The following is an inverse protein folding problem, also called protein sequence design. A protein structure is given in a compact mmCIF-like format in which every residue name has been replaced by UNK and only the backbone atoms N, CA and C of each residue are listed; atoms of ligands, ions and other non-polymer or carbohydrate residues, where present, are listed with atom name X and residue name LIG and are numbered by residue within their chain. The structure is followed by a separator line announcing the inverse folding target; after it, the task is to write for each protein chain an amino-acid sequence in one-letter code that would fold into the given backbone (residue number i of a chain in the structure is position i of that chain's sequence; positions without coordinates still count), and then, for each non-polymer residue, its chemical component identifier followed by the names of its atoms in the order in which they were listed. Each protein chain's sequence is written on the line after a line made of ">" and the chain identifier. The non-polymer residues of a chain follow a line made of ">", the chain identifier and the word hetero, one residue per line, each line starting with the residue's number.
data_IF_198351524058
#
_entry.id   IF_198351524058
#
_cell.length_a   1.000
_cell.length_b   1.000
_cell.length_c   1.000
_cell.angle_alpha   90.00
_cell.angle_beta   90.00
_cell.angle_gamma   90.00
#
_symmetry.space_group_name_H-M   'P 1'
#
loop_
_entity.id
_entity.type
_entity.pdbx_description
1 polymer ?
#
# COMPACT_ATOMS: atom_id res chain seq x y z
N UNK A 1 -6.58 8.71 -9.57
CA UNK A 1 -5.45 9.45 -9.72
C UNK A 1 -5.14 10.26 -10.96
N UNK A 2 -4.32 9.52 -11.99
CA UNK A 2 -3.97 10.51 -13.28
C UNK A 2 -5.24 10.77 -13.86
N UNK A 3 -6.04 10.27 -14.17
CA UNK A 3 -6.97 10.95 -14.81
C UNK A 3 -7.73 11.95 -14.21
N UNK A 4 -7.99 11.92 -13.06
CA UNK A 4 -8.22 13.13 -11.94
C UNK A 4 -6.94 14.55 -12.51
N UNK A 5 -6.21 13.99 -12.02
CA UNK A 5 -4.55 15.19 -12.56
C UNK A 5 -4.89 15.45 -13.89
N UNK A 6 -4.93 14.84 -14.87
CA UNK A 6 -4.86 15.16 -16.01
C UNK A 6 -6.09 16.15 -16.24
N UNK A 7 -7.41 15.86 -15.94
CA UNK A 7 -8.75 17.11 -15.70
C UNK A 7 -8.23 18.35 -14.82
N UNK A 8 -7.62 18.40 -13.77
CA UNK A 8 -7.71 19.54 -13.36
C UNK A 8 -6.49 20.29 -13.85
N UNK A 9 -5.48 19.85 -14.36
CA UNK A 9 -4.73 20.57 -15.23
C UNK A 9 -4.77 20.86 -16.92
N UNK A 10 -6.47 20.44 -17.25
CA UNK A 10 -6.93 21.20 -18.39
C UNK A 10 -8.13 22.34 -18.14
N UNK A 11 -8.16 22.49 -16.55
CA UNK A 11 -8.76 23.49 -15.89
C UNK A 11 -8.29 24.29 -15.35
N UNK A 12 -8.01 25.59 -16.02
CA UNK A 12 -7.05 26.89 -15.58
C UNK A 12 -7.81 27.40 -14.09
N UNK A 13 -6.81 26.92 -13.12
CA UNK A 13 -6.97 27.51 -11.65
C UNK A 13 -8.12 26.22 -10.85
N UNK A 14 -7.97 25.18 -11.45
CA UNK A 14 -8.25 23.87 -10.78
C UNK A 14 -7.06 23.28 -9.24
N UNK A 15 -7.39 23.17 -8.47
CA UNK A 15 -6.58 22.37 -7.65
C UNK A 15 -7.00 21.55 -7.22
N UNK A 16 -6.29 20.19 -6.71
CA UNK A 16 -6.69 19.02 -6.42
C UNK A 16 -5.71 18.79 -5.17
N UNK A 17 -6.42 17.98 -3.98
CA UNK A 17 -5.91 17.49 -3.03
C UNK A 17 -4.95 16.55 -3.32
N UNK A 18 -3.68 16.34 -3.51
CA UNK A 18 -2.64 15.04 -3.35
C UNK A 18 -2.47 14.19 -2.34
N UNK A 19 -2.62 14.87 -1.20
CA UNK A 19 -2.48 13.87 -0.33
C UNK A 19 -3.49 12.93 -0.27
N UNK A 20 -5.02 13.25 -0.04
CA UNK A 20 -5.89 11.73 -0.34
C UNK A 20 -5.72 11.23 -1.87
N UNK A 21 -5.41 11.93 -3.10
CA UNK A 21 -5.27 10.81 -4.26
C UNK A 21 -4.07 10.04 -3.50
N UNK A 22 -3.05 10.16 -3.17
CA UNK A 22 -2.29 9.66 -2.63
C UNK A 22 -2.58 7.89 -1.76
N UNK A 23 -2.97 8.61 -1.03
CA UNK A 23 -3.39 7.40 -0.13
C UNK A 23 -4.22 6.34 -0.29
N UNK A 24 -5.23 7.06 -1.62
CA UNK A 24 -6.24 6.27 -1.83
C UNK A 24 -5.20 5.69 -3.03
N UNK A 25 -4.56 6.21 -3.27
CA UNK A 25 -3.30 5.23 -4.60
C UNK A 25 -2.78 3.90 -3.60
N UNK A 26 -2.33 4.23 -2.59
CA UNK A 26 -1.76 3.44 -1.50
C UNK A 26 -2.43 2.30 -1.14
N UNK A 27 -4.00 2.69 -0.99
CA UNK A 27 -4.99 1.48 -0.37
C UNK A 27 -4.53 0.73 -1.38
N UNK A 28 -5.19 1.07 -2.51
CA UNK A 28 -5.26 0.27 -3.78
C UNK A 28 -4.34 -0.13 -4.40
N UNK A 29 -3.18 -0.26 -4.57
CA UNK A 29 -1.91 -1.00 -4.54
C UNK A 29 -2.05 -1.82 -3.81
N UNK A 30 -1.73 -1.66 -2.54
CA UNK A 30 -1.54 -2.68 -1.07
C UNK A 30 -2.73 -3.49 -1.07
N UNK A 31 -4.00 -3.55 -1.23
CA UNK A 31 -5.41 -4.05 -1.51
C UNK A 31 -4.72 -5.51 -2.73
N UNK A 32 -4.74 -4.75 -3.80
CA UNK A 32 -4.10 -5.66 -4.63
C UNK A 32 -3.07 -6.35 -3.96
N UNK A 33 -2.13 -6.10 -3.97
CA UNK A 33 -0.54 -6.88 -3.36
C UNK A 33 -1.25 -7.63 -2.64
N UNK A 34 -1.70 -7.43 -1.09
CA UNK A 34 -2.04 -8.66 -0.06
C UNK A 34 -3.11 -9.15 -0.36
N UNK A 35 -4.48 -8.54 -0.96
CA UNK A 35 -6.24 -9.27 -1.37
C UNK A 35 -6.04 -9.90 -3.00
N UNK A 36 -5.27 -9.78 -3.74
CA UNK A 36 -5.55 -10.29 -5.02
C UNK A 36 -6.18 -9.29 -6.30
N UNK A 37 -6.82 -8.33 -5.36
CA UNK A 37 -7.65 -7.83 -5.94
C UNK A 37 -8.65 -6.35 -5.05
N UNK A 38 -8.88 -5.43 -5.65
CA UNK A 38 -9.80 -4.05 -5.36
C UNK A 38 -10.79 -4.59 -4.59
N UNK A 39 -10.63 -3.86 -4.12
CA UNK A 39 -12.15 -4.04 -2.46
C UNK A 39 -13.13 -3.00 -2.53
N UNK A 40 -13.35 -2.28 -4.11
CA UNK A 40 -14.56 -1.42 -4.01
C UNK A 40 -15.63 -1.59 -4.07
N UNK A 41 -16.80 -1.15 -3.22
CA UNK A 41 -18.12 -1.24 -2.65
C UNK A 41 -19.19 -0.49 -3.44
N UNK A 42 -19.13 -0.73 -4.95
CA UNK A 42 -20.09 -0.73 -5.50
C UNK A 42 -21.32 0.01 -5.11
N UNK A 43 -22.04 -0.92 -3.94
CA UNK A 43 -22.98 -0.94 -3.55
C UNK A 43 -23.26 0.09 -1.94
N UNK A 44 -22.38 1.21 -1.50
CA UNK A 44 -22.57 2.01 -0.78
C UNK A 44 -22.15 1.22 0.81
N UNK A 45 -21.92 0.23 0.99
CA UNK A 45 -20.93 -0.68 1.83
C UNK A 45 -19.55 0.09 2.36
N UNK A 46 -18.78 0.10 3.10
CA UNK A 46 -17.39 0.92 3.50
C UNK A 46 -16.35 -0.18 2.81
N UNK A 47 -15.92 0.67 1.91
CA UNK A 47 -14.89 0.01 0.89
C UNK A 47 -13.33 -0.36 1.96
N UNK A 48 -12.61 -1.65 1.88
CA UNK A 48 -11.68 -1.69 2.35
C UNK A 48 -10.73 -0.65 2.68
N UNK A 49 -10.68 0.21 1.78
CA UNK A 49 -9.53 1.24 1.59
C UNK A 49 -10.33 2.43 2.49
N UNK A 50 -11.70 2.67 2.84
CA UNK A 50 -11.88 3.10 3.86
C UNK A 50 -11.73 2.68 5.11
N UNK A 51 -11.96 1.87 5.16
CA UNK A 51 -11.96 0.76 6.83
C UNK A 51 -10.23 1.06 7.23
N UNK A 52 -9.41 0.93 6.15
CA UNK A 52 -7.77 1.49 6.17
C UNK A 52 -7.68 2.21 6.47
N UNK A 53 -8.60 3.39 5.97
CA UNK A 53 -7.88 5.15 6.73
C UNK A 53 -8.80 5.37 8.24
N UNK A 54 -9.64 4.83 7.80
CA UNK A 54 -10.35 4.89 9.57
C UNK A 54 -9.07 4.33 10.82
N UNK A 55 -8.48 3.23 10.16
CA UNK A 55 -7.80 2.32 11.19
C UNK A 55 -6.59 3.30 11.32
N UNK A 56 -6.35 3.81 10.17
CA UNK A 56 -4.39 4.59 10.22
C UNK A 56 -4.95 5.98 11.08
N UNK A 57 -6.24 6.79 10.87
CA UNK A 57 -6.65 7.76 11.64
C UNK A 57 -6.27 7.34 12.96
N UNK A 58 -6.83 6.18 13.81
CA UNK A 58 -7.11 5.60 15.03
C UNK A 58 -5.44 5.36 15.42
N UNK A 59 -4.42 4.80 14.84
CA UNK A 59 -3.21 4.76 14.97
C UNK A 59 -2.63 6.39 15.27
N UNK A 60 -3.16 6.77 14.55
CA UNK A 60 -2.09 7.91 14.71
C UNK A 60 -2.59 9.26 15.34
N UNK A 61 -4.09 8.73 16.14
CA UNK A 61 -4.54 9.60 17.01
C UNK A 61 -4.06 9.81 18.63
N UNK A 62 -3.79 11.10 19.22
CA UNK A 62 -3.66 10.58 20.39
C UNK A 62 -4.73 10.12 21.39
N UNK A 63 -3.73 8.92 22.28
CA UNK A 63 -4.83 8.78 23.46
C UNK A 63 -4.31 9.31 24.19
N UNK A 64 -5.48 9.71 25.57
CA UNK A 64 -4.87 10.28 26.67
C UNK A 64 -4.60 9.39 27.23
N UNK A 65 -5.16 8.34 27.94
CA UNK A 65 -5.04 6.79 28.65
C UNK A 65 -3.59 6.16 28.26
N UNK A 66 -3.02 6.48 27.19
CA UNK A 66 -1.81 5.96 26.82
C UNK A 66 -0.74 6.70 27.17
N UNK A 67 -0.92 8.16 27.60
CA UNK A 67 0.24 8.98 28.40
C UNK A 67 0.12 9.15 29.56
N UNK A 68 -0.91 9.18 30.29
CA UNK A 68 -1.85 9.27 31.49
C UNK A 68 -2.58 8.23 32.00
N UNK A 69 -1.94 7.03 32.75
CA UNK A 69 -2.98 6.06 32.51
C UNK A 69 -4.39 6.26 33.33
N UNK A 70 -4.14 7.29 34.65
CA UNK A 70 -5.26 8.02 35.44
C UNK A 70 -6.45 8.16 35.18
N UNK A 71 -6.42 8.92 33.60
CA UNK A 71 -7.12 9.80 32.53
C UNK A 71 -7.55 9.59 31.33
N UNK A 72 -7.04 7.55 31.35
CA UNK A 72 -7.87 7.05 29.84
C UNK A 72 -9.41 6.88 30.44
N UNK A 73 -10.46 7.41 31.11
CA UNK A 73 -12.06 7.17 31.32
C UNK A 73 -11.99 8.88 29.97
N UNK A 74 -11.28 9.02 29.67
CA UNK A 74 -11.50 10.17 28.84
C UNK A 74 -11.33 9.67 27.68
N UNK A 75 -10.66 8.68 27.06
CA UNK A 75 -11.02 8.77 25.60
C UNK A 75 -12.21 7.52 25.86
N UNK A 76 -12.58 7.27 26.64
CA UNK A 76 -13.94 6.52 27.04
C UNK A 76 -15.42 7.26 26.62
N UNK A 77 -15.52 8.77 27.24
CA UNK A 77 -16.15 10.11 27.15
C UNK A 77 -16.01 10.34 25.40
N UNK A 78 -15.12 10.60 25.20
CA UNK A 78 -14.75 11.17 23.68
C UNK A 78 -14.72 10.37 22.79
N UNK A 79 -15.46 8.60 23.19
CA UNK A 79 -16.31 7.92 22.18
C UNK A 79 -14.83 7.24 21.17
N UNK A 80 -13.91 7.61 21.65
CA UNK A 80 -12.24 6.77 21.04
C UNK A 80 -11.97 5.78 20.94
N UNK A 81 -12.37 4.44 22.43
CA UNK A 81 -12.40 3.30 22.37
C UNK A 81 -13.50 2.82 21.74
N UNK A 82 -14.37 3.45 21.54
CA UNK A 82 -15.75 2.85 20.81
C UNK A 82 -15.49 2.64 19.65
N UNK A 83 -15.48 3.57 18.86
CA UNK A 83 -14.76 3.96 17.20
C UNK A 83 -13.77 2.63 16.59
N UNK A 84 -12.67 2.95 17.85
CA UNK A 84 -11.51 1.86 17.62
C UNK A 84 -12.17 0.26 17.54
N UNK A 85 -12.69 0.16 18.46
CA UNK A 85 -13.18 -1.13 18.32
C UNK A 85 -14.40 -1.61 17.11
N UNK A 86 -15.35 -0.46 16.76
CA UNK A 86 -15.73 -0.59 15.69
C UNK A 86 -15.34 -0.91 14.43
N UNK A 87 -14.45 0.03 14.62
CA UNK A 87 -13.06 -0.14 13.05
C UNK A 87 -12.65 -1.30 13.09
N UNK A 88 -12.16 -2.01 14.11
CA UNK A 88 -11.08 -3.27 13.91
C UNK A 88 -12.43 -4.29 13.81
N UNK A 89 -13.31 -4.36 14.57
CA UNK A 89 -14.49 -5.72 14.10
C UNK A 89 -14.69 -4.92 12.92
N UNK A 90 -15.20 -4.25 11.82
CA UNK A 90 -15.46 -4.21 10.98
C UNK A 90 -14.07 -4.77 10.01
N UNK A 91 -12.53 -4.38 10.66
CA UNK A 91 -11.52 -5.30 9.39
C UNK A 91 -11.79 -6.59 9.97
N UNK A 92 -11.50 -7.00 10.77
CA UNK A 92 -11.99 -8.82 11.07
C UNK A 92 -12.63 -8.92 10.64
N UNK A 93 -14.03 -8.45 10.56
CA UNK A 93 -15.33 -9.08 9.62
C UNK A 93 -15.02 -9.46 8.51
N UNK A 94 -14.58 -8.24 7.88
CA UNK A 94 -13.59 -8.24 6.47
C UNK A 94 -12.86 -9.14 6.14
N UNK A 95 -11.21 -9.04 6.64
CA UNK A 95 -10.69 -10.33 6.68
C UNK A 95 -11.26 -11.78 6.88
N UNK A 96 -12.37 -11.98 7.69
CA UNK A 96 -12.65 -13.16 8.03
C UNK A 96 -13.50 -13.29 6.59
N UNK A 97 -13.56 -12.50 6.09
CA UNK A 97 -15.23 -12.71 4.85
C UNK A 97 -14.25 -13.22 3.55
N UNK A 98 -13.18 -13.18 3.67
CA UNK A 98 -12.22 -13.33 2.15
C UNK A 98 -11.75 -14.36 3.20
N UNK A 99 -11.14 -15.32 3.87
CA UNK A 99 -10.50 -16.08 4.13
C UNK A 99 -11.63 -17.28 3.95
N UNK A 100 -13.06 -16.54 4.06
CA UNK A 100 -13.91 -17.68 3.95
C UNK A 100 -14.34 -17.90 2.34
N UNK A 101 -14.24 -16.60 1.38
CA UNK A 101 -14.68 -16.97 0.22
C UNK A 101 -13.50 -17.79 -0.51
N UNK A 102 -12.05 -17.69 0.10
CA UNK A 102 -11.46 -18.25 -0.61
C UNK A 102 -11.18 -19.55 -0.28
N UNK A 103 -11.40 -20.19 1.04
CA UNK A 103 -11.81 -21.46 1.50
C UNK A 103 -12.78 -22.72 0.55
N UNK A 104 -13.72 -21.51 0.25
CA UNK A 104 -15.23 -22.15 -0.52
C UNK A 104 -14.66 -22.17 -1.57
N UNK A 105 -14.32 -21.40 -2.45
CA UNK A 105 -13.78 -21.23 -4.15
C UNK A 105 -13.31 -22.22 -4.31
N UNK A 106 -11.75 -22.81 -2.90
CA UNK A 106 -11.02 -23.62 -3.25
C UNK A 106 -11.58 -25.32 -2.86
N UNK A 107 -12.45 -25.30 -2.30
CA UNK A 107 -13.18 -26.36 -1.90
C UNK A 107 -13.75 -26.89 -3.28
N UNK A 108 -14.63 -26.45 -3.88
CA UNK A 108 -15.16 -26.21 -5.21
C UNK A 108 -14.58 -26.65 -6.46
N UNK A 109 -13.17 -25.98 -6.46
CA UNK A 109 -12.12 -26.28 -7.50
C UNK A 109 -11.09 -27.32 -7.73
N UNK A 110 -11.43 -28.53 -6.13
CA UNK A 110 -10.86 -29.38 -6.05
C UNK A 110 -8.59 -29.37 -5.67
N UNK A 111 -8.60 -28.18 -5.96
CA UNK A 111 -6.92 -27.78 -5.33
C UNK A 111 -6.45 -26.64 -5.10
N UNK A 112 -5.77 -26.31 -4.35
CA UNK A 112 -5.04 -24.67 -4.67
C UNK A 112 -4.45 -24.67 -6.21
N UNK A 113 -5.14 -23.89 -7.27
CA UNK A 113 -4.71 -24.35 -8.68
C UNK A 113 -3.43 -24.33 -8.70
N UNK A 114 -2.69 -25.40 -9.55
CA UNK A 114 -1.34 -25.65 -9.54
C UNK A 114 -0.56 -24.30 -10.34
N UNK A 115 -1.69 -23.27 -10.88
CA UNK A 115 -1.49 -22.16 -11.80
C UNK A 115 -0.66 -20.70 -10.73
N UNK A 116 0.08 -20.75 -11.96
CA UNK A 116 1.28 -19.54 -11.44
C UNK A 116 0.58 -18.20 -10.50
N UNK A 117 -0.75 -17.90 -10.91
CA UNK A 117 -1.38 -16.79 -10.15
C UNK A 117 -1.69 -16.81 -8.42
N UNK A 118 -1.46 -17.09 -7.97
CA UNK A 118 -1.56 -17.45 -6.17
C UNK A 118 -1.12 -15.53 -5.26
N UNK A 119 -2.69 -15.40 -4.96
CA UNK A 119 -1.95 -14.01 -4.27
C UNK A 119 -1.27 -14.31 -2.88
N UNK A 120 -1.38 -13.35 -1.85
CA UNK A 120 -0.35 -13.08 -0.24
C UNK A 120 -1.30 -13.63 0.33
N UNK A 121 -2.85 -14.09 -0.19
CA UNK A 121 -3.69 -14.48 1.14
C UNK A 121 -3.66 -16.13 0.93
N UNK A 122 -3.78 -16.50 -0.38
CA UNK A 122 -3.64 -18.25 -0.99
C UNK A 122 -2.11 -18.43 -0.55
N UNK A 123 -1.16 -17.90 -0.55
CA UNK A 123 0.19 -18.25 0.30
C UNK A 123 0.10 -18.87 2.05
N UNK A 124 -0.26 -17.92 2.32
CA UNK A 124 -0.61 -17.82 3.92
C UNK A 124 -1.14 -19.02 4.47
N UNK A 125 -2.78 -19.19 3.43
CA UNK A 125 -3.38 -20.53 3.67
C UNK A 125 -3.34 -21.78 3.48
N UNK A 126 -1.92 -21.76 2.36
CA UNK A 126 -1.41 -22.55 1.88
C UNK A 126 -0.41 -23.26 3.17
N UNK A 127 0.39 -21.96 3.78
CA UNK A 127 1.05 -22.54 5.00
C UNK A 127 0.46 -22.47 6.24
N UNK A 128 -0.71 -22.31 6.63
CA UNK A 128 -1.54 -22.54 7.45
C UNK A 128 -2.25 -23.75 7.17
N UNK A 129 -2.35 -24.57 6.24
CA UNK A 129 -3.18 -25.83 6.18
C UNK A 129 -1.79 -27.18 5.69
N UNK A 130 -0.43 -26.52 5.48
CA UNK A 130 0.99 -27.20 5.14
C UNK A 130 1.32 -27.55 6.58
N UNK A 131 1.23 -28.07 7.56
CA UNK A 131 1.31 -28.52 8.54
C UNK A 131 2.86 -29.32 9.00
N UNK A 132 3.80 -28.85 8.34
CA UNK A 132 5.46 -29.66 8.54
C UNK A 132 6.37 -28.87 8.75
N UNK A 133 5.98 -27.61 9.35
CA UNK A 133 6.81 -26.39 9.66
C UNK A 133 6.57 -26.89 11.08
N UNK A 134 8.01 -26.32 12.04
CA UNK A 134 8.03 -26.14 13.39
C UNK A 134 7.22 -25.09 14.02
N UNK A 135 6.27 -24.11 13.55
CA UNK A 135 5.50 -23.12 13.46
C UNK A 135 3.90 -22.95 12.82
N UNK A 136 3.11 -23.33 13.41
CA UNK A 136 1.57 -23.24 12.85
C UNK A 136 0.70 -22.00 13.03
N UNK A 137 0.63 -21.42 11.86
CA UNK A 137 -0.30 -19.89 11.79
C UNK A 137 -1.83 -20.73 12.17
N UNK A 138 -2.25 -19.76 13.02
CA UNK A 138 -3.32 -19.77 13.75
C UNK A 138 -4.31 -18.96 12.56
N UNK A 139 -5.80 -19.09 12.86
CA UNK A 139 -6.17 -18.28 12.13
C UNK A 139 -6.60 -16.51 12.29
N UNK A 140 -6.03 -16.40 13.83
CA UNK A 140 -5.66 -14.93 14.00
C UNK A 140 -4.71 -14.66 13.31
N UNK A 141 -3.37 -15.08 13.27
CA UNK A 141 -2.41 -14.47 13.18
C UNK A 141 -2.00 -14.48 11.20
N UNK A 142 -2.92 -15.22 10.73
CA UNK A 142 -3.14 -14.93 9.02
C UNK A 142 -3.95 -13.58 8.89
N UNK A 143 -5.32 -12.99 9.32
CA UNK A 143 -5.71 -12.01 10.00
C UNK A 143 -5.09 -10.40 10.57
N UNK A 144 -4.00 -10.84 11.26
CA UNK A 144 -2.97 -9.98 11.93
C UNK A 144 -2.26 -9.81 10.99
N UNK A 145 -1.43 -10.73 10.19
CA UNK A 145 -0.35 -10.43 8.84
C UNK A 145 -0.86 -9.48 8.00
N UNK A 146 -2.11 -9.90 7.59
CA UNK A 146 -2.59 -9.58 6.34
C UNK A 146 -2.95 -7.54 6.58
N UNK A 147 -3.63 -6.90 7.91
CA UNK A 147 -4.00 -6.23 8.67
C UNK A 147 -2.64 -5.30 8.62
N UNK A 148 -1.49 -6.09 9.24
CA UNK A 148 -0.10 -5.55 9.03
C UNK A 148 0.62 -5.01 8.08
N UNK A 149 0.81 -5.73 6.87
CA UNK A 149 1.04 -5.81 5.55
C UNK A 149 0.24 -4.41 4.83
N UNK A 150 -0.78 -4.82 5.28
CA UNK A 150 -1.62 -3.56 4.59
C UNK A 150 -1.71 -2.17 5.29
N UNK A 151 -1.59 -2.11 6.35
CA UNK A 151 -1.47 -0.84 7.12
C UNK A 151 0.42 -0.24 6.80
N UNK A 152 1.24 -0.85 6.84
CA UNK A 152 2.81 -0.48 6.91
C UNK A 152 3.04 -0.10 5.41
N UNK A 153 2.66 -0.78 4.14
CA UNK A 153 2.70 -0.53 3.21
C UNK A 153 1.75 0.62 2.51
N UNK A 154 0.53 0.88 3.22
CA UNK A 154 -0.06 1.60 2.41
C UNK A 154 -0.03 3.23 3.12
N UNK A 155 0.29 3.26 4.13
CA UNK A 155 0.45 4.73 5.29
C UNK A 155 1.78 5.05 4.62
N UNK A 156 2.92 4.31 5.05
CA UNK A 156 4.20 4.82 4.77
C UNK A 156 4.49 4.99 3.46
N UNK A 157 4.10 4.28 2.33
CA UNK A 157 4.32 5.02 1.16
C UNK A 157 3.30 6.38 0.51
N UNK A 158 2.59 6.35 1.38
CA UNK A 158 1.48 7.64 1.08
C UNK A 158 1.94 8.71 1.49
N UNK A 159 2.87 8.54 2.69
CA UNK A 159 3.41 9.83 3.66
C UNK A 159 4.20 9.77 2.94
N UNK A 160 5.16 8.94 2.44
CA UNK A 160 6.75 9.16 1.88
C UNK A 160 6.24 9.75 0.45
N UNK A 161 5.41 9.89 -0.57
CA UNK A 161 5.04 10.17 -1.92
C UNK A 161 4.43 11.74 -1.47
N UNK A 162 3.57 12.05 -0.47
CA UNK A 162 3.16 13.06 0.12
C UNK A 162 4.51 14.31 0.32
N UNK A 163 5.48 13.96 1.14
CA UNK A 163 6.42 14.50 1.32
C UNK A 163 7.57 14.83 0.01
N UNK A 164 7.34 13.88 -0.78
CA UNK A 164 8.93 14.13 -1.93
C UNK A 164 7.56 15.21 -3.22
N UNK A 165 6.35 15.07 -2.92
CA UNK A 165 5.84 15.97 -3.80
C UNK A 165 5.95 17.45 -2.99
N UNK A 166 5.26 17.36 -2.06
CA UNK A 166 6.07 18.93 -1.20
C UNK A 166 7.07 19.25 -1.03
N UNK A 167 7.98 18.57 -1.14
CA UNK A 167 9.18 19.22 -1.83
C UNK A 167 9.69 19.79 -3.04
N UNK A 168 9.15 18.86 -3.94
CA UNK A 168 9.16 18.90 -4.97
C UNK A 168 8.53 20.54 -5.60
N UNK A 169 7.48 20.60 -4.96
CA UNK A 169 6.74 21.94 -5.06
C UNK A 169 7.18 22.94 -4.65
N UNK A 170 8.42 23.12 -3.61
CA UNK A 170 8.83 24.22 -2.76
C UNK A 170 10.21 24.37 -3.52
N UNK A 171 10.61 23.27 -4.67
CA UNK A 171 12.23 23.41 -5.29
C UNK A 171 11.68 23.29 -6.65
N UNK A 172 11.25 23.95 -7.60
CA UNK A 172 11.17 24.09 -8.94
C UNK A 172 12.23 23.87 -9.42
N UNK A 173 13.32 24.13 -9.32
CA UNK A 173 14.92 23.82 -9.94
C UNK A 173 14.61 22.43 -9.83
N UNK A 174 14.61 22.03 -8.71
CA UNK A 174 15.08 20.50 -8.49
C UNK A 174 13.91 19.74 -9.26
N UNK A 175 12.43 19.66 -9.66
CA UNK A 175 11.09 19.42 -10.16
C UNK A 175 11.67 19.47 -11.49
N UNK A 176 12.30 20.70 -12.18
CA UNK A 176 12.49 21.08 -13.29
C UNK A 176 13.33 19.99 -13.77
N UNK A 177 15.03 19.74 -13.38
CA UNK A 177 15.54 18.63 -13.54
C UNK A 177 15.33 17.72 -13.46
N UNK A 178 14.30 16.62 -12.15
CA UNK A 178 13.91 15.57 -12.62
C UNK A 178 12.97 15.46 -13.83
N UNK A 179 12.31 16.26 -14.05
CA UNK A 179 11.65 16.11 -15.64
C UNK A 179 12.29 15.94 -16.68
N UNK A 180 13.12 16.91 -16.58
CA UNK A 180 14.71 16.68 -17.55
C UNK A 180 15.35 15.48 -17.37
N UNK A 181 15.50 15.12 -16.80
CA UNK A 181 16.76 13.90 -15.98
C UNK A 181 16.40 12.73 -16.47
N UNK A 182 14.97 12.67 -16.18
CA UNK A 182 14.04 11.08 -16.41
C UNK A 182 13.79 10.79 -17.78
N UNK A 183 13.45 9.95 -18.46
CA UNK A 183 12.30 9.48 -19.78
C UNK A 183 11.51 8.77 -18.62
N UNK A 184 9.80 9.13 -18.94
CA UNK A 184 9.04 9.07 -18.33
C UNK A 184 7.84 8.43 -19.28
N UNK A 185 8.27 7.77 -20.55
CA UNK A 185 8.17 6.56 -21.58
C UNK A 185 8.34 5.07 -21.09
N UNK A 186 7.34 4.61 -20.71
CA UNK A 186 7.64 2.99 -20.63
C UNK A 186 8.07 2.59 -21.46
N UNK A 187 9.62 1.59 -21.69
CA UNK A 187 10.39 1.10 -22.58
C UNK A 187 9.70 0.61 -24.03
N UNK A 188 10.06 0.80 -25.07
CA UNK A 188 9.08 0.17 -25.85
C UNK A 188 9.41 -1.08 -26.18
N UNK A 189 7.92 -2.00 -26.33
CA UNK A 189 7.60 -3.15 -25.95
C UNK A 189 7.29 -3.68 -24.77
N UNK A 190 7.23 -2.53 -23.74
CA UNK A 190 6.61 -2.96 -22.28
C UNK A 190 5.05 -2.58 -22.08
N UNK A 191 4.38 -3.49 -21.73
CA UNK A 191 2.75 -3.45 -22.19
C UNK A 191 2.50 -3.10 -19.77
N UNK A 192 1.77 -2.70 -19.54
CA UNK A 192 1.67 -2.14 -17.54
C UNK A 192 1.65 -4.12 -17.06
N UNK A 193 0.95 -5.06 -17.71
CA UNK A 193 1.31 -5.99 -17.60
C UNK A 193 2.82 -7.29 -17.42
N UNK A 194 4.11 -6.85 -18.10
CA UNK A 194 5.21 -7.18 -18.61
C UNK A 194 5.92 -6.32 -17.75
N UNK A 195 5.41 -5.62 -16.59
CA UNK A 195 6.68 -5.15 -15.73
C UNK A 195 6.87 -6.07 -14.83
N UNK A 196 7.96 -6.37 -14.76
CA UNK A 196 8.90 -7.07 -14.22
C UNK A 196 9.41 -6.61 -12.63
N UNK A 197 8.95 -7.21 -11.48
CA UNK A 197 9.60 -6.53 -10.39
C UNK A 197 10.47 -7.29 -9.67
N UNK A 198 10.83 -8.45 -10.36
CA UNK A 198 11.92 -9.61 -9.92
C UNK A 198 13.36 -8.86 -9.76
N UNK A 199 13.43 -7.69 -10.29
CA UNK A 199 14.85 -6.93 -10.01
C UNK A 199 15.21 -5.96 -8.60
N UNK A 200 15.80 -6.89 -8.01
CA UNK A 200 16.76 -6.57 -6.59
C UNK A 200 16.83 -5.15 -6.57
N UNK A 201 16.66 -4.24 -7.75
CA UNK A 201 17.13 -3.02 -7.93
C UNK A 201 16.12 -1.67 -8.57
N UNK A 202 14.75 -2.41 -7.74
CA UNK A 202 13.86 -1.27 -8.04
C UNK A 202 13.28 -0.88 -9.51
N UNK A 203 12.28 -0.18 -9.46
CA UNK A 203 11.72 0.14 -10.66
C UNK A 203 12.60 1.23 -11.79
N UNK A 204 13.22 0.49 -12.63
CA UNK A 204 14.29 1.37 -13.51
C UNK A 204 13.26 2.21 -14.43
N UNK A 205 13.22 3.59 -14.05
CA UNK A 205 13.24 4.74 -14.49
C UNK A 205 14.45 5.01 -15.32
N UNK A 206 14.54 5.64 -16.76
CA UNK A 206 15.95 5.19 -17.50
C UNK A 206 16.23 6.88 -17.28
N UNK A 207 17.42 7.47 -17.07
CA UNK A 207 17.73 8.23 -17.11
C UNK A 207 17.81 8.72 -18.83
N UNK A 208 16.61 10.03 -19.11
CA UNK A 208 17.43 10.40 -20.62
C UNK A 208 18.84 10.64 -21.18
N UNK A 209 19.74 10.63 -20.35
CA UNK A 209 21.08 10.72 -20.72
C UNK A 209 22.18 9.31 -20.34
N UNK A 210 22.79 8.98 -20.88
CA UNK A 210 23.53 7.99 -20.47
C UNK A 210 24.42 8.34 -19.45
N UNK A 211 24.62 7.86 -18.56
CA UNK A 211 25.54 8.06 -17.28
C UNK A 211 26.65 7.12 -17.58
N UNK A 212 28.11 8.47 -18.37
CA UNK A 212 29.56 8.12 -18.56
C UNK A 212 30.17 8.06 -17.05
N UNK A 213 30.74 7.27 -16.56
CA UNK A 213 31.88 6.74 -15.82
C UNK A 213 32.97 8.02 -16.38
N UNK A 214 33.66 8.90 -15.60
CA UNK A 214 34.53 9.53 -15.84
C UNK A 214 35.51 8.74 -14.85
N UNK A 215 36.67 7.84 -15.42
CA UNK A 215 37.73 7.13 -14.18
C UNK A 215 38.35 8.32 -13.72
N UNK A 216 38.45 8.19 -12.28
CA UNK A 216 39.42 9.10 -11.74
C UNK A 216 40.96 8.81 -11.13
N UNK A 217 42.21 8.91 -12.31
CA UNK A 217 43.43 7.91 -12.49
C UNK A 217 43.98 8.76 -10.84
N UNK A 218 44.09 7.63 -10.02
CA UNK A 218 44.73 8.09 -8.84
C UNK A 218 46.51 7.40 -9.14
N UNK A 219 47.32 8.29 -9.22
CA UNK A 219 49.02 8.19 -9.41
C UNK A 219 49.19 7.90 -8.30
N UNK A 220 49.69 6.68 -7.65
CA UNK A 220 50.68 6.34 -6.66
C UNK A 220 52.28 6.61 -7.14
N UNK A 221 51.98 7.71 -6.68
CA UNK A 221 53.87 8.18 -7.08
C UNK A 221 54.63 7.31 -5.65
N UNK A 222 55.26 6.57 -6.27
CA UNK A 222 56.16 6.00 -5.33
C UNK A 222 57.95 5.81 -4.91
#
# INVERSE_FOLDING_TARGET
>A
MLCTIREACSKKGSCVNLSEMLIETSNNIMSRCVLGRKYDSPNGSVSFGELGRRMMKHLATFSVGDFFPWLGWIDLLTGQIQEFKATFHALDAFFEQIIVERKVTKRDNGQFNNNNNKDFVDILLQIQEGAKHDFQLTHEDVKAILMDIFAGGSDTTSTLLEWVFAALLKNPETMKKLQEEFDWNLPDHHNTDGIDMSEIWGLTVIKKLPVHLQPTIHSFAS
#
